data_IF_175153720775
#
_entry.id   IF_175153720775
#
_cell.length_a   1.000
_cell.length_b   1.000
_cell.length_c   1.000
_cell.angle_alpha   90.00
_cell.angle_beta   90.00
_cell.angle_gamma   90.00
#
_symmetry.space_group_name_H-M   'P 1'
#
loop_
_entity.id
_entity.type
_entity.pdbx_description
1 polymer ?
#
# COMPACT_ATOMS: atom_id res chain seq x y z
N UNK A 1 -7.63 8.17 -26.34
CA UNK A 1 -7.68 6.80 -25.21
C UNK A 1 -9.31 6.77 -25.29
N UNK A 2 -10.20 6.01 -25.43
CA UNK A 2 -11.62 6.17 -24.97
C UNK A 2 -11.83 4.86 -24.33
N UNK A 3 -10.99 4.05 -23.32
CA UNK A 3 -12.04 2.80 -22.71
C UNK A 3 -10.86 3.08 -21.46
N UNK A 4 -10.98 2.03 -20.98
CA UNK A 4 -9.77 1.73 -19.58
C UNK A 4 -9.31 -0.18 -19.62
N UNK A 5 -8.47 -0.18 -19.18
CA UNK A 5 -7.90 -1.78 -18.85
C UNK A 5 -7.37 -1.63 -17.82
N UNK A 6 -7.71 -3.22 -17.52
CA UNK A 6 -7.28 -4.06 -16.03
C UNK A 6 -5.85 -4.54 -16.38
N UNK A 7 -5.22 -4.44 -15.13
CA UNK A 7 -3.89 -5.08 -15.36
C UNK A 7 -3.52 -5.95 -13.75
N UNK A 8 -3.29 -7.12 -13.78
CA UNK A 8 -2.99 -8.29 -12.86
C UNK A 8 -1.43 -7.31 -12.18
N UNK A 9 -1.48 -6.77 -10.91
CA UNK A 9 -0.50 -6.41 -10.11
C UNK A 9 -0.14 -7.10 -8.52
N UNK A 10 -0.88 -8.13 -8.69
CA UNK A 10 -0.71 -9.37 -7.58
C UNK A 10 0.50 -9.70 -7.29
N UNK A 11 1.46 -10.11 -8.17
CA UNK A 11 2.90 -10.20 -7.98
C UNK A 11 3.39 -9.04 -6.75
N UNK A 12 3.26 -7.80 -7.01
CA UNK A 12 3.71 -7.14 -6.02
C UNK A 12 3.83 -7.27 -4.53
N UNK A 13 5.18 -6.69 -4.08
CA UNK A 13 5.11 -7.25 -2.18
C UNK A 13 4.17 -6.58 -1.33
N UNK A 14 3.64 -6.82 -0.47
CA UNK A 14 2.83 -5.97 0.02
C UNK A 14 3.49 -5.73 1.83
N UNK A 15 4.05 -5.23 2.34
CA UNK A 15 4.71 -5.06 3.50
C UNK A 15 3.97 -4.48 4.76
N UNK A 16 3.15 -4.75 5.96
CA UNK A 16 2.24 -4.01 6.86
C UNK A 16 3.61 -3.74 7.58
N UNK A 17 3.82 -2.33 7.82
CA UNK A 17 4.15 -1.65 8.71
C UNK A 17 3.35 -0.91 10.25
N UNK A 18 3.47 -1.42 10.92
CA UNK A 18 2.85 -1.52 12.21
C UNK A 18 3.40 -1.04 13.44
N UNK A 19 2.56 -0.06 14.17
CA UNK A 19 3.25 0.26 15.28
C UNK A 19 3.55 1.59 16.07
N UNK A 20 3.86 2.44 17.46
CA UNK A 20 4.31 3.95 17.77
C UNK A 20 5.42 4.48 17.23
N UNK A 21 5.91 3.58 16.97
CA UNK A 21 6.90 4.17 16.34
C UNK A 21 7.50 4.12 14.19
N UNK A 22 6.54 3.52 13.67
CA UNK A 22 6.80 3.69 12.60
C UNK A 22 6.71 4.31 11.74
N UNK A 23 5.72 5.72 11.49
CA UNK A 23 6.17 6.77 11.05
C UNK A 23 7.88 7.01 11.16
N UNK A 24 8.37 7.26 12.24
CA UNK A 24 10.01 8.06 12.80
C UNK A 24 10.70 7.10 12.42
N UNK A 25 10.50 5.69 11.90
CA UNK A 25 11.20 4.12 11.72
C UNK A 25 11.38 4.85 9.87
N UNK A 26 10.22 4.37 9.65
CA UNK A 26 10.63 4.63 7.90
C UNK A 26 10.64 6.32 7.58
N UNK A 27 10.22 6.97 8.48
CA UNK A 27 11.09 8.46 8.05
C UNK A 27 12.39 8.52 8.30
N UNK A 28 13.29 7.75 9.03
CA UNK A 28 14.73 7.46 8.76
C UNK A 28 15.37 7.05 8.26
N UNK A 29 14.82 5.74 7.51
CA UNK A 29 14.79 4.47 6.38
C UNK A 29 14.97 5.14 5.18
N UNK A 30 14.43 6.12 4.41
CA UNK A 30 13.44 6.72 3.57
C UNK A 30 14.33 7.92 3.43
N UNK A 31 14.15 8.28 1.67
CA UNK A 31 14.92 9.87 1.48
C UNK A 31 13.60 10.79 1.13
N UNK A 32 12.59 10.35 1.68
CA UNK A 32 11.18 11.17 0.85
C UNK A 32 10.47 11.18 2.09
N UNK A 33 9.73 12.48 2.49
CA UNK A 33 8.79 12.72 3.56
C UNK A 33 7.49 11.91 3.44
N UNK A 34 7.26 11.31 4.61
CA UNK A 34 5.97 10.06 4.91
C UNK A 34 4.96 10.85 5.16
N UNK A 35 3.83 10.02 4.08
CA UNK A 35 2.63 10.54 3.77
C UNK A 35 2.02 10.80 5.04
N UNK A 36 0.90 12.19 4.91
CA UNK A 36 -0.46 12.14 5.50
C UNK A 36 -1.03 11.25 5.79
N UNK A 37 -1.92 10.49 6.67
CA UNK A 37 -2.93 9.69 6.66
C UNK A 37 -3.83 9.85 5.56
N UNK A 38 -4.21 8.43 4.70
CA UNK A 38 -4.79 8.78 3.34
C UNK A 38 -4.09 8.84 2.46
N UNK A 39 -2.76 9.24 2.62
CA UNK A 39 -2.25 9.69 1.42
C UNK A 39 -0.61 8.57 0.88
N UNK A 40 -0.36 9.45 -0.17
CA UNK A 40 0.77 7.60 -0.58
C UNK A 40 1.52 8.75 -1.24
N UNK A 41 2.93 7.77 -0.86
CA UNK A 41 4.14 9.19 -1.45
C UNK A 41 4.88 7.24 -2.25
N UNK A 42 5.64 7.98 -3.29
CA UNK A 42 7.10 7.24 -3.38
C UNK A 42 8.41 7.97 -3.19
N UNK A 43 8.48 6.48 -2.54
CA UNK A 43 10.37 7.05 -1.33
C UNK A 43 11.22 6.60 -2.33
N UNK A 44 12.47 6.37 -1.42
CA UNK A 44 13.58 5.57 -1.76
C UNK A 44 14.51 5.08 -0.56
N UNK A 45 14.84 3.88 -0.06
CA UNK A 45 15.90 3.35 0.84
C UNK A 45 17.45 3.75 0.26
N UNK A 46 18.00 4.47 1.01
CA UNK A 46 19.44 5.01 -0.01
C UNK A 46 20.70 3.78 1.00
N UNK A 47 21.69 3.51 1.01
CA UNK A 47 22.93 2.64 1.31
C UNK A 47 23.88 4.19 1.78
N UNK A 48 24.20 3.24 3.06
CA UNK A 48 25.44 4.75 3.89
C UNK A 48 26.07 5.21 2.49
N UNK A 49 26.12 5.10 1.48
CA UNK A 49 27.25 5.29 0.55
C UNK A 49 26.33 6.21 -0.42
N UNK A 50 24.84 6.38 -0.28
CA UNK A 50 23.91 7.32 -1.14
C UNK A 50 23.47 6.47 -2.44
N UNK A 51 23.58 5.23 -2.66
CA UNK A 51 23.00 3.98 -3.26
C UNK A 51 21.77 4.31 -3.44
N UNK A 52 20.80 3.84 -4.31
CA UNK A 52 19.31 3.43 -4.25
C UNK A 52 19.68 2.27 -4.14
N UNK A 53 19.22 1.73 -2.56
CA UNK A 53 19.14 -0.23 -2.70
C UNK A 53 17.60 -0.32 -2.86
N UNK A 54 16.32 0.36 -2.56
CA UNK A 54 15.13 -0.17 -2.80
C UNK A 54 14.42 1.38 -3.30
N UNK A 55 12.99 0.99 -3.84
CA UNK A 55 12.03 2.01 -4.43
C UNK A 55 11.01 1.62 -3.59
N UNK A 56 10.23 2.37 -3.01
CA UNK A 56 8.61 1.64 -2.87
C UNK A 56 7.44 2.83 -2.73
N UNK A 57 6.46 2.36 -2.58
CA UNK A 57 5.43 3.37 -2.55
C UNK A 57 4.84 3.42 -0.72
N UNK A 58 4.92 4.16 -0.49
CA UNK A 58 4.31 3.97 1.30
C UNK A 58 2.86 4.97 1.23
N UNK A 59 1.68 4.00 1.78
CA UNK A 59 0.56 4.42 1.82
C UNK A 59 0.49 4.52 3.53
N UNK A 60 -0.19 5.59 3.97
CA UNK A 60 -0.22 5.88 5.31
C UNK A 60 -2.19 5.68 5.31
N UNK A 61 -1.92 4.50 5.68
CA UNK A 61 -3.75 4.02 6.32
C UNK A 61 -4.54 4.28 7.52
N UNK A 62 -3.65 4.61 8.85
CA UNK A 62 -4.13 4.97 9.45
C UNK A 62 -2.86 5.88 10.34
N UNK A 63 -3.02 6.04 11.84
CA UNK A 63 -1.81 7.14 12.37
C UNK A 63 -0.19 6.50 12.64
N UNK A 64 -0.80 4.92 12.65
CA UNK A 64 0.52 4.16 13.35
C UNK A 64 0.73 2.52 12.22
N UNK A 65 -0.32 2.93 11.18
CA UNK A 65 -0.46 1.86 10.20
C UNK A 65 -0.08 2.40 8.41
N UNK A 66 1.29 2.13 8.05
CA UNK A 66 1.73 2.35 6.56
C UNK A 66 1.82 0.51 5.47
N UNK A 67 1.14 0.48 4.51
CA UNK A 67 1.36 -0.33 3.74
C UNK A 67 1.85 0.01 2.71
N UNK A 68 3.35 -0.86 2.71
CA UNK A 68 4.74 -0.60 1.62
C UNK A 68 4.22 -1.34 0.62
N UNK A 69 4.30 -0.98 -0.41
CA UNK A 69 4.69 -1.61 -1.69
C UNK A 69 6.21 -1.87 -2.25
N UNK A 70 6.51 -2.86 -2.83
CA UNK A 70 7.92 -2.88 -3.46
C UNK A 70 7.57 -4.20 -4.76
N UNK A 71 8.67 -3.80 -5.57
CA UNK A 71 8.77 -4.62 -6.18
C UNK A 71 8.67 -6.21 -6.42
N UNK A 72 8.17 -6.98 -7.15
CA UNK A 72 7.97 -8.77 -6.87
C UNK A 72 9.17 -9.24 -6.55
N UNK A 73 9.93 -8.95 -7.76
CA UNK A 73 11.51 -9.75 -7.88
C UNK A 73 12.42 -9.59 -6.39
N UNK A 74 11.96 -8.19 -5.58
CA UNK A 74 13.10 -7.52 -4.54
C UNK A 74 11.96 -7.76 -3.51
N UNK A 75 10.92 -8.58 -2.87
CA UNK A 75 9.92 -8.80 -1.78
C UNK A 75 10.73 -9.42 -0.34
N UNK A 76 12.16 -10.25 -0.52
CA UNK A 76 12.72 -10.70 0.58
C UNK A 76 13.83 -10.04 0.63
N UNK A 77 14.25 -9.16 -0.43
CA UNK A 77 15.48 -8.29 -0.47
C UNK A 77 15.17 -6.71 0.97
N UNK A 78 13.53 -6.15 0.31
CA UNK A 78 13.45 -5.23 0.96
C UNK A 78 13.11 -5.56 2.51
N UNK A 79 12.33 -6.37 2.65
CA UNK A 79 11.62 -7.16 4.15
C UNK A 79 12.93 -7.45 4.76
N UNK A 80 13.82 -8.21 4.26
CA UNK A 80 15.01 -8.18 5.24
C UNK A 80 15.32 -7.07 5.41
N UNK A 81 15.85 -6.58 4.77
CA UNK A 81 16.56 -5.00 5.41
C UNK A 81 15.52 -4.11 6.02
N UNK A 82 14.45 -3.79 6.29
CA UNK A 82 13.63 -2.95 7.10
C UNK A 82 13.54 -3.84 8.30
N UNK A 83 13.34 -5.51 8.63
CA UNK A 83 13.51 -6.44 9.66
C UNK A 83 14.76 -6.20 10.06
N UNK A 84 15.74 -5.75 9.76
CA UNK A 84 17.26 -5.78 10.46
C UNK A 84 17.77 -4.05 10.49
N UNK A 85 16.79 -3.18 10.24
CA UNK A 85 16.99 -1.80 10.52
C UNK A 85 16.25 -1.59 11.90
N UNK A 86 15.05 -2.13 11.95
CA UNK A 86 13.98 -2.21 12.85
C UNK A 86 14.61 -2.63 14.28
N UNK A 87 14.91 -3.68 14.01
CA UNK A 87 15.83 -4.78 15.25
C UNK A 87 17.18 -4.19 16.06
N UNK A 88 18.17 -3.25 15.07
CA UNK A 88 19.18 -2.95 15.01
C UNK A 88 19.20 -1.64 15.47
N UNK A 89 18.18 -0.98 15.14
CA UNK A 89 17.52 0.39 15.56
C UNK A 89 16.12 0.44 17.08
N UNK A 90 16.52 -0.59 17.56
CA UNK A 90 15.47 -0.94 18.87
C UNK A 90 14.07 -0.51 18.40
N UNK A 91 13.73 -0.19 17.53
CA UNK A 91 12.05 0.27 16.99
C UNK A 91 10.88 -0.66 17.53
N UNK A 92 10.30 0.20 18.19
CA UNK A 92 8.91 -0.64 18.02
C UNK A 92 8.00 -0.86 17.28
N UNK A 93 7.94 -1.36 16.70
CA UNK A 93 7.57 -1.76 14.90
C UNK A 93 7.37 -3.25 15.00
N UNK A 94 6.14 -3.12 13.82
CA UNK A 94 5.68 -4.78 13.43
C UNK A 94 5.84 -4.67 11.88
N UNK A 95 6.34 -5.66 11.49
CA UNK A 95 6.68 -6.20 10.03
C UNK A 95 6.02 -7.21 9.58
N UNK A 96 5.12 -7.34 9.03
CA UNK A 96 3.67 -8.39 8.76
C UNK A 96 4.19 -8.36 6.96
N UNK A 97 4.59 -9.46 6.27
CA UNK A 97 4.62 -10.01 5.05
C UNK A 97 3.29 -10.12 4.64
N UNK A 98 2.52 -9.71 3.61
CA UNK A 98 1.05 -9.90 3.70
C UNK A 98 1.07 -9.98 2.08
N UNK A 99 2.27 -10.13 1.10
CA UNK A 99 2.04 -10.38 -0.23
C UNK A 99 1.45 -11.18 -0.99
N UNK A 100 1.42 -12.67 -0.11
CA UNK A 100 0.36 -13.72 -1.03
C UNK A 100 -1.24 -13.55 -0.57
N UNK A 101 -1.46 -12.56 1.10
CA UNK A 101 -2.50 -12.55 1.25
C UNK A 101 -3.68 -11.39 0.55
N UNK A 102 -2.98 -10.68 -0.12
CA UNK A 102 -3.49 -9.74 -0.80
C UNK A 102 -3.17 -9.46 -2.38
N UNK A 103 -4.03 -9.50 -2.97
CA UNK A 103 -3.69 -9.39 -4.62
C UNK A 103 -4.16 -7.98 -5.11
N UNK A 104 -3.54 -7.70 -6.05
CA UNK A 104 -3.51 -6.10 -6.44
C UNK A 104 -4.09 -5.98 -8.35
N UNK A 105 -5.14 -5.12 -8.59
CA UNK A 105 -5.30 -4.91 -9.84
C UNK A 105 -5.46 -3.42 -10.09
N UNK A 106 -5.10 -3.17 -11.42
CA UNK A 106 -5.00 -1.34 -11.72
C UNK A 106 -6.15 -1.39 -12.46
N UNK A 107 -7.03 -0.02 -12.62
CA UNK A 107 -7.44 -0.16 -13.46
C UNK A 107 -7.54 1.46 -13.74
N UNK A 108 -6.75 1.46 -15.64
CA UNK A 108 -6.05 2.34 -16.15
C UNK A 108 -7.22 2.81 -17.07
N UNK A 109 -7.16 4.46 -17.13
CA UNK A 109 -8.18 4.87 -18.27
C UNK A 109 -9.20 6.08 -18.17
N UNK A 110 -9.52 6.93 -18.93
CA UNK A 110 -10.56 7.90 -18.81
C UNK A 110 -11.73 7.24 -18.64
N UNK A 111 -11.87 5.92 -18.71
CA UNK A 111 -13.16 5.41 -18.42
C UNK A 111 -13.21 4.52 -16.83
N UNK A 112 -12.08 4.30 -15.95
CA UNK A 112 -11.74 3.73 -14.84
C UNK A 112 -12.58 4.34 -13.90
N UNK A 113 -12.81 5.44 -13.60
CA UNK A 113 -13.72 6.38 -12.89
C UNK A 113 -15.19 5.46 -12.54
N UNK A 114 -15.73 5.55 -13.77
CA UNK A 114 -16.80 5.19 -14.50
C UNK A 114 -16.91 3.61 -14.25
N UNK A 115 -16.36 2.84 -13.97
CA UNK A 115 -16.27 1.49 -13.80
C UNK A 115 -16.24 0.87 -12.43
N UNK A 116 -14.92 1.81 -11.70
CA UNK A 116 -14.75 1.61 -10.06
C UNK A 116 -15.74 2.20 -9.52
N UNK A 117 -16.88 3.56 -10.28
CA UNK A 117 -18.32 3.99 -8.97
C UNK A 117 -19.44 2.72 -8.86
N UNK A 118 -18.94 2.30 -10.07
CA UNK A 118 -20.10 0.61 -10.16
C UNK A 118 -19.80 -0.04 -8.44
N UNK A 119 -18.22 -0.06 -8.47
CA UNK A 119 -18.11 -1.18 -7.50
C UNK A 119 -18.12 -0.30 -5.94
N UNK A 120 -18.07 0.78 -5.98
CA UNK A 120 -18.15 1.61 -4.35
C UNK A 120 -18.69 2.91 -4.73
N UNK A 121 -19.64 3.33 -3.82
CA UNK A 121 -20.13 5.47 -3.87
C UNK A 121 -19.04 6.19 -3.34
N UNK A 122 -17.65 5.22 -2.75
CA UNK A 122 -16.46 5.93 -2.54
C UNK A 122 -15.85 6.56 -3.75
N UNK A 123 -16.16 5.96 -4.85
CA UNK A 123 -15.87 6.79 -6.15
C UNK A 123 -16.17 7.98 -6.52
N UNK A 124 -17.28 8.17 -6.42
CA UNK A 124 -18.50 9.12 -6.97
C UNK A 124 -17.96 10.76 -6.80
N UNK A 125 -17.21 10.44 -5.56
CA UNK A 125 -16.58 11.98 -4.98
C UNK A 125 -15.03 12.45 -5.45
N UNK A 126 -14.66 13.53 -4.88
CA UNK A 126 -13.19 13.89 -5.89
C UNK A 126 -12.25 12.97 -5.18
N UNK A 127 -11.76 12.47 -5.73
CA UNK A 127 -10.21 11.81 -5.54
C UNK A 127 -9.42 12.26 -5.80
N UNK A 128 -8.64 12.86 -4.94
CA UNK A 128 -7.08 13.53 -5.55
C UNK A 128 -6.17 12.96 -5.47
N UNK A 129 -5.20 13.14 -6.67
CA UNK A 129 -4.17 12.55 -7.09
C UNK A 129 -3.60 12.16 -5.43
N UNK A 130 -2.66 11.53 -5.61
CA UNK A 130 -1.81 10.20 -4.62
C UNK A 130 -2.88 10.40 -3.06
N UNK A 131 -4.01 10.04 -3.28
CA UNK A 131 -4.88 10.16 -2.11
C UNK A 131 -4.88 8.51 -1.85
N UNK A 132 -5.36 7.90 -0.80
CA UNK A 132 -5.84 6.52 -0.68
C UNK A 132 -7.08 6.09 0.18
N UNK A 133 -7.81 5.15 -0.13
CA UNK A 133 -8.80 5.12 0.93
C UNK A 133 -9.55 3.71 0.97
N UNK A 134 -9.51 3.64 2.03
CA UNK A 134 -10.21 1.86 2.40
C UNK A 134 -11.51 1.89 2.05
N UNK A 135 -12.09 0.67 1.24
CA UNK A 135 -13.58 1.19 0.89
C UNK A 135 -13.58 -0.86 1.11
N UNK A 136 -14.57 -0.71 1.59
CA UNK A 136 -15.39 -2.22 2.10
C UNK A 136 -15.58 -3.87 1.79
N UNK A 137 -14.48 -3.52 0.03
CA UNK A 137 -14.32 -4.48 -1.09
C UNK A 137 -12.77 -4.46 -1.88
N UNK A 138 -12.31 -2.91 -1.36
CA UNK A 138 -11.07 -3.35 -2.28
C UNK A 138 -9.87 -1.36 -1.49
N UNK A 139 -8.71 -2.04 -0.92
CA UNK A 139 -7.92 -0.91 -0.44
C UNK A 139 -7.61 -0.13 -1.90
N UNK A 140 -7.02 1.34 -2.21
CA UNK A 140 -6.60 1.65 -3.20
C UNK A 140 -5.60 2.51 -3.02
N UNK A 141 -4.90 2.66 -3.39
CA UNK A 141 -3.46 3.29 -4.11
C UNK A 141 -3.15 3.99 -5.54
N UNK A 142 -3.09 5.37 -5.49
CA UNK A 142 -2.95 5.91 -7.13
C UNK A 142 -1.61 6.36 -7.34
N UNK A 143 -1.62 6.01 -8.37
CA UNK A 143 -0.48 7.16 -9.40
C UNK A 143 -0.97 7.41 -10.84
N UNK A 144 -0.67 9.01 -10.84
CA UNK A 144 -1.23 9.59 -12.18
C UNK A 144 -0.31 10.10 -12.78
N UNK A 145 -0.26 9.08 -14.30
CA UNK A 145 -0.02 9.47 -15.07
C UNK A 145 -0.93 9.11 -16.33
N UNK A 146 -1.62 7.57 -16.35
CA UNK A 146 -2.94 6.95 -16.13
C UNK A 146 -3.67 6.52 -14.87
N UNK A 147 -4.64 6.79 -14.78
CA UNK A 147 -5.36 6.54 -13.18
C UNK A 147 -4.99 5.17 -13.00
N UNK A 148 -4.15 4.39 -11.92
CA UNK A 148 -3.81 3.28 -11.28
C UNK A 148 -4.39 3.22 -9.90
N UNK A 149 -5.49 2.59 -10.10
CA UNK A 149 -6.19 2.27 -8.63
C UNK A 149 -5.62 0.69 -8.47
N UNK A 150 -4.89 0.88 -7.60
CA UNK A 150 -4.33 -0.74 -6.91
C UNK A 150 -4.81 -0.89 -5.64
N UNK A 151 -6.29 -2.05 -6.57
CA UNK A 151 -7.02 -2.62 -5.60
C UNK A 151 -6.75 -3.80 -4.99
N UNK A 152 -6.50 -3.74 -3.69
CA UNK A 152 -5.90 -4.47 -2.58
C UNK A 152 -7.00 -5.52 -1.60
N UNK A 153 -6.78 -6.69 -2.13
CA UNK A 153 -8.18 -7.66 -1.68
C UNK A 153 -7.20 -8.82 -0.77
N UNK A 154 -7.76 -9.15 0.32
CA UNK A 154 -7.75 -10.22 1.09
C UNK A 154 -8.37 -11.69 0.41
N UNK A 155 -7.07 -12.46 0.47
CA UNK A 155 -7.91 -13.85 -0.08
C UNK A 155 -8.41 -14.89 1.33
N UNK A 156 -9.30 -15.89 1.35
CA UNK A 156 -9.93 -16.46 2.78
C UNK A 156 -9.71 -18.11 2.24
N UNK A 157 -9.19 -18.76 2.48
CA UNK A 157 -8.95 -20.37 2.08
C UNK A 157 -10.24 -21.56 2.23
N UNK A 158 -11.33 -20.57 1.98
CA UNK A 158 -12.65 -21.27 2.46
C UNK A 158 -13.67 -21.65 1.24
N UNK A 159 -13.55 -20.49 0.44
CA UNK A 159 -13.98 -21.28 -1.09
C UNK A 159 -15.30 -20.20 -0.98
N UNK A 160 -15.35 -19.89 -0.18
CA UNK A 160 -16.92 -18.58 0.08
C UNK A 160 -16.10 -17.15 0.25
N UNK A 161 -16.39 -16.13 -0.64
CA UNK A 161 -16.27 -15.19 -0.72
C UNK A 161 -16.82 -14.34 0.96
N UNK A 162 -16.37 -15.15 2.16
CA UNK A 162 -16.82 -14.74 3.62
C UNK A 162 -15.56 -13.80 4.19
N UNK A 163 -16.10 -12.39 3.73
CA UNK A 163 -15.48 -11.09 4.17
C UNK A 163 -15.70 -11.04 6.00
N UNK A 164 -14.18 -12.01 6.49
CA UNK A 164 -14.19 -11.85 7.46
C UNK A 164 -13.92 -10.42 8.22
N UNK A 165 -14.18 -9.45 9.37
CA UNK A 165 -13.42 -8.35 9.35
C UNK A 165 -12.32 -9.20 10.55
N UNK A 166 -11.25 -8.46 9.60
CA UNK A 166 -9.97 -8.50 10.11
C UNK A 166 -9.97 -7.10 11.11
N UNK A 167 -10.43 -6.77 12.23
CA UNK A 167 -10.27 -6.05 13.39
C UNK A 167 -10.14 -4.54 12.91
N UNK A 168 -11.16 -3.79 12.75
CA UNK A 168 -11.79 -2.73 13.18
C UNK A 168 -11.62 -2.18 14.73
N UNK A 169 -10.64 -1.78 15.04
CA UNK A 169 -10.87 -0.97 16.20
C UNK A 169 -11.94 -0.04 16.90
N UNK A 170 -12.79 -0.35 16.92
CA UNK A 170 -14.16 0.41 17.60
C UNK A 170 -13.41 1.28 18.48
N UNK A 171 -12.88 2.81 18.54
CA UNK A 171 -13.24 3.74 19.87
C UNK A 171 -14.52 4.67 19.23
N UNK A 172 -15.27 5.05 20.22
CA UNK A 172 -16.41 5.33 20.56
C UNK A 172 -15.78 7.01 20.49
#
# INVERSE_FOLDING_TARGET
MTSAGIIDLTPFAKLLVEGPDAEAFLNYITANKIPKVGRTVITHILTSTGHVYAELTVTRTKEDSFLVITGSGVEMHDLRWLQEQARHGGWKVSLANQTDDLGCLSVAGPKSKQILSKLSLAFEGKFPFFSAKEVRCVCVCVCVCVCVCVCVFKYSSDGSSSFSPATLHLLL
#
